data_IF_605496143424
#
_entry.id   IF_605496143424
#
_cell.length_a   1.000
_cell.length_b   1.000
_cell.length_c   1.000
_cell.angle_alpha   90.00
_cell.angle_beta   90.00
_cell.angle_gamma   90.00
#
_symmetry.space_group_name_H-M   'P 1'
#
loop_
_entity.id
_entity.type
_entity.pdbx_description
1 polymer ?
#
# COMPACT_ATOMS: atom_id res chain seq x y z
N UNK A 1 57.44 -24.13 -39.87
CA UNK A 1 56.77 -24.60 -38.04
C UNK A 1 56.22 -23.43 -37.07
N UNK A 2 55.31 -23.59 -37.28
CA UNK A 2 54.20 -22.76 -36.60
C UNK A 2 54.23 -21.70 -35.59
N UNK A 3 53.27 -20.86 -35.52
CA UNK A 3 53.59 -19.18 -34.89
C UNK A 3 53.37 -19.06 -33.66
N UNK A 4 53.25 -17.54 -33.41
CA UNK A 4 53.63 -17.02 -32.03
C UNK A 4 52.43 -17.47 -31.33
N UNK A 5 52.03 -18.01 -29.89
CA UNK A 5 50.68 -18.22 -29.55
C UNK A 5 50.05 -17.03 -29.04
N UNK A 6 49.28 -16.54 -29.33
CA UNK A 6 48.18 -15.19 -28.94
C UNK A 6 48.18 -15.66 -27.36
N UNK A 7 48.09 -14.98 -26.55
CA UNK A 7 47.62 -14.78 -25.17
C UNK A 7 46.21 -14.34 -25.19
N UNK A 8 45.16 -14.45 -25.03
CA UNK A 8 44.21 -13.88 -25.28
C UNK A 8 43.91 -12.92 -23.58
N UNK A 9 43.81 -11.50 -24.13
CA UNK A 9 43.53 -11.19 -23.07
C UNK A 9 41.85 -10.51 -22.40
N UNK A 10 41.41 -11.87 -21.98
CA UNK A 10 39.75 -11.37 -21.52
C UNK A 10 39.90 -11.86 -20.02
N UNK A 11 41.16 -12.10 -19.34
CA UNK A 11 40.90 -12.53 -17.92
C UNK A 11 41.11 -11.08 -17.07
N UNK A 12 40.99 -10.04 -17.51
CA UNK A 12 41.32 -9.00 -16.47
C UNK A 12 39.38 -8.13 -16.17
N UNK A 13 38.55 -8.57 -17.30
CA UNK A 13 37.43 -7.54 -17.38
C UNK A 13 36.42 -8.17 -16.30
N UNK A 14 36.30 -9.06 -16.24
CA UNK A 14 35.07 -10.16 -15.42
C UNK A 14 34.68 -9.60 -13.99
N UNK A 15 35.94 -9.47 -13.34
CA UNK A 15 35.91 -9.64 -11.92
C UNK A 15 35.13 -7.55 -11.66
N UNK A 16 35.97 -7.07 -12.40
CA UNK A 16 35.85 -5.44 -12.39
C UNK A 16 34.04 -5.21 -12.58
N UNK A 17 33.49 -5.82 -13.87
CA UNK A 17 32.08 -5.80 -14.10
C UNK A 17 31.38 -6.61 -13.07
N UNK A 18 31.27 -7.37 -12.36
CA UNK A 18 30.96 -8.22 -11.37
C UNK A 18 30.81 -7.19 -9.99
N UNK A 19 31.55 -7.00 -9.53
CA UNK A 19 31.56 -5.62 -8.55
C UNK A 19 31.24 -4.30 -9.21
N UNK A 20 30.91 -3.46 -10.04
CA UNK A 20 30.49 -2.62 -10.86
C UNK A 20 28.70 -3.08 -10.87
N UNK A 21 28.37 -3.95 -11.12
CA UNK A 21 26.85 -4.36 -10.99
C UNK A 21 26.40 -4.84 -9.61
N UNK A 22 27.16 -5.16 -8.49
CA UNK A 22 27.07 -5.03 -7.41
C UNK A 22 26.83 -3.54 -6.56
N UNK A 23 28.12 -3.07 -6.67
CA UNK A 23 27.74 -1.79 -6.50
C UNK A 23 26.50 -0.61 -6.90
N UNK A 24 26.48 -0.81 -8.03
CA UNK A 24 25.14 -0.05 -8.68
C UNK A 24 23.80 -0.94 -8.77
N UNK A 25 23.39 -2.25 -8.14
CA UNK A 25 22.52 -3.25 -7.23
C UNK A 25 22.00 -2.33 -5.71
N UNK A 26 23.47 -2.11 -5.20
CA UNK A 26 23.14 -1.81 -4.08
C UNK A 26 23.12 -0.32 -3.86
N UNK A 27 23.30 1.26 -4.74
CA UNK A 27 23.01 1.88 -4.96
C UNK A 27 21.27 1.91 -5.28
N UNK A 28 20.88 1.08 -6.23
CA UNK A 28 19.64 1.02 -6.32
C UNK A 28 18.56 0.73 -4.93
N UNK A 29 19.49 -0.31 -4.22
CA UNK A 29 18.58 -0.92 -3.07
C UNK A 29 19.05 0.50 -2.25
N UNK A 30 19.72 1.76 -2.04
CA UNK A 30 19.33 2.70 -1.50
C UNK A 30 18.42 3.23 -1.47
N UNK A 31 18.19 3.60 -2.89
CA UNK A 31 17.40 4.49 -3.60
C UNK A 31 16.40 4.50 -3.50
N UNK A 32 15.77 3.26 -3.52
CA UNK A 32 14.33 2.07 -3.07
C UNK A 32 14.21 2.71 -1.57
N UNK A 33 15.24 2.17 -0.68
CA UNK A 33 14.86 2.56 1.00
C UNK A 33 14.45 3.90 1.16
N UNK A 34 15.50 4.90 0.93
CA UNK A 34 15.35 6.41 0.77
C UNK A 34 14.04 6.74 0.18
N UNK A 35 13.67 6.00 -1.13
CA UNK A 35 12.16 6.48 -1.27
C UNK A 35 11.03 6.19 -0.41
N UNK A 36 11.17 4.93 0.26
CA UNK A 36 10.27 4.38 0.85
C UNK A 36 10.21 5.30 1.91
N UNK A 37 11.04 5.48 2.76
CA UNK A 37 11.55 6.06 4.00
C UNK A 37 10.80 8.04 3.69
N UNK A 38 11.13 8.02 2.60
CA UNK A 38 10.45 9.87 2.07
C UNK A 38 8.92 9.32 2.05
N UNK A 39 8.46 8.58 1.02
CA UNK A 39 6.83 8.23 1.13
C UNK A 39 6.03 8.13 2.15
N UNK A 40 6.71 7.43 3.25
CA UNK A 40 5.85 7.31 4.38
C UNK A 40 5.98 8.66 4.98
N UNK A 41 7.02 9.08 5.27
CA UNK A 41 7.28 10.48 6.00
C UNK A 41 6.11 11.79 5.20
N UNK A 42 6.36 11.88 4.03
CA UNK A 42 5.20 12.65 3.25
C UNK A 42 4.19 12.59 3.91
N UNK A 43 3.71 11.19 3.68
CA UNK A 43 2.05 10.82 4.35
C UNK A 43 2.04 11.64 5.50
N UNK A 44 2.90 11.32 6.35
CA UNK A 44 2.65 11.23 7.49
C UNK A 44 2.81 12.86 7.92
N UNK A 45 3.59 13.29 7.31
CA UNK A 45 3.33 14.85 7.20
C UNK A 45 2.02 15.58 7.11
N UNK A 46 1.48 15.30 5.75
CA UNK A 46 0.17 15.42 4.93
C UNK A 46 -0.81 15.60 6.25
N UNK A 47 -0.91 14.32 6.55
CA UNK A 47 -1.74 13.38 7.45
C UNK A 47 -1.56 14.19 9.30
N UNK A 48 -0.64 14.72 9.89
CA UNK A 48 -0.58 15.46 10.90
C UNK A 48 -0.84 17.18 10.42
N UNK A 49 -0.66 17.69 9.48
CA UNK A 49 -0.60 19.11 8.93
C UNK A 49 -2.64 18.81 8.87
N UNK A 50 -2.98 17.99 8.11
CA UNK A 50 -4.64 18.02 8.35
C UNK A 50 -4.96 18.15 9.46
N UNK A 51 -4.55 17.47 10.40
CA UNK A 51 -5.45 17.53 12.27
C UNK A 51 -4.67 18.94 12.59
N UNK A 52 -3.83 19.75 12.25
CA UNK A 52 -4.17 21.30 12.30
C UNK A 52 -5.74 22.03 12.31
N UNK A 53 -6.14 21.92 11.18
CA UNK A 53 -7.61 22.27 10.87
C UNK A 53 -8.28 21.02 10.26
N UNK A 54 -8.57 20.16 10.36
CA UNK A 54 -9.89 19.49 10.14
C UNK A 54 -10.79 19.57 9.95
N UNK A 55 -11.87 21.13 10.20
CA UNK A 55 -13.04 21.45 10.01
C UNK A 55 -13.75 20.53 10.82
N UNK A 56 -14.67 20.56 10.31
CA UNK A 56 -15.86 19.56 10.92
C UNK A 56 -16.03 17.99 10.37
N UNK A 57 -14.63 17.55 9.44
CA UNK A 57 -14.71 16.52 8.90
C UNK A 57 -14.62 15.03 10.04
N UNK A 58 -15.56 13.91 9.62
CA UNK A 58 -15.36 12.67 10.54
C UNK A 58 -14.80 11.78 9.74
N UNK A 59 -14.51 12.47 8.38
CA UNK A 59 -13.73 11.17 7.56
C UNK A 59 -12.89 11.77 7.17
N UNK A 60 -11.96 11.32 6.52
CA UNK A 60 -10.90 11.91 5.69
C UNK A 60 -10.28 10.32 4.72
N UNK A 61 -10.65 11.10 3.01
CA UNK A 61 -10.27 9.98 2.04
C UNK A 61 -8.68 10.35 1.64
N UNK A 62 -8.11 9.05 1.43
CA UNK A 62 -6.28 9.11 0.84
C UNK A 62 -6.60 8.27 0.05
N UNK A 63 -6.49 8.91 -1.29
CA UNK A 63 -6.69 8.36 -2.44
C UNK A 63 -4.59 7.97 -2.41
N UNK A 64 -3.70 7.96 -1.89
CA UNK A 64 -2.74 7.65 -1.56
C UNK A 64 -2.21 6.31 -1.12
N UNK A 65 -1.45 5.40 -2.16
CA UNK A 65 -1.29 4.21 -1.87
C UNK A 65 0.76 4.23 -2.28
N UNK A 66 1.24 3.29 -0.77
CA UNK A 66 2.81 3.05 -0.92
C UNK A 66 3.02 2.04 -1.46
N UNK A 67 2.86 1.30 -2.32
CA UNK A 67 3.29 -0.44 -2.53
C UNK A 67 4.45 -0.59 -3.27
N UNK A 68 4.47 -1.66 -3.48
CA UNK A 68 5.88 -2.32 -4.11
C UNK A 68 5.32 -1.88 -6.15
N UNK A 69 3.73 -2.36 -6.49
CA UNK A 69 3.90 -1.97 -7.95
C UNK A 69 3.70 -0.38 -8.19
N UNK A 70 3.57 0.57 -7.03
CA UNK A 70 3.95 2.04 -7.17
C UNK A 70 5.25 2.59 -6.95
N UNK A 71 5.99 1.64 -6.46
CA UNK A 71 7.53 2.25 -6.46
C UNK A 71 7.93 1.43 -7.35
N UNK A 72 8.14 0.47 -7.94
CA UNK A 72 8.72 -0.58 -9.28
C UNK A 72 8.22 0.55 -10.35
N UNK A 73 6.72 1.01 -10.42
CA UNK A 73 6.92 1.91 -11.63
C UNK A 73 7.91 3.18 -11.88
N UNK A 74 8.01 3.45 -11.12
CA UNK A 74 9.38 4.81 -10.87
C UNK A 74 9.71 4.60 -11.80
N UNK A 75 10.80 3.33 -11.40
CA UNK A 75 11.97 3.10 -12.11
C UNK A 75 11.49 2.75 -13.66
N UNK A 76 10.27 1.57 -13.49
CA UNK A 76 10.14 1.43 -14.68
C UNK A 76 9.68 2.21 -15.71
N UNK A 77 8.80 3.44 -15.61
CA UNK A 77 8.39 4.30 -16.60
C UNK A 77 9.15 4.86 -17.31
N UNK A 78 10.17 4.98 -16.92
CA UNK A 78 11.90 5.57 -17.34
C UNK A 78 12.51 4.57 -18.33
N UNK A 79 12.61 3.46 -17.94
CA UNK A 79 13.11 2.11 -18.49
C UNK A 79 12.47 1.57 -19.96
N UNK A 80 10.90 1.69 -19.63
CA UNK A 80 10.00 1.19 -20.67
C UNK A 80 10.00 2.21 -21.48
N UNK A 81 10.77 3.69 -21.55
CA UNK A 81 10.71 4.78 -22.68
C UNK A 81 11.73 5.36 -23.31
N UNK A 82 12.87 5.08 -22.65
CA UNK A 82 14.48 5.46 -22.55
C UNK A 82 15.33 4.24 -23.17
N UNK A 83 15.95 4.14 -24.04
CA UNK A 83 16.74 2.85 -24.01
C UNK A 83 18.09 2.95 -23.25
N UNK A 84 18.70 4.31 -22.89
CA UNK A 84 19.58 4.30 -21.86
C UNK A 84 19.26 3.84 -20.84
N UNK A 85 18.15 4.60 -19.88
CA UNK A 85 17.87 4.29 -18.75
C UNK A 85 17.01 2.71 -18.51
N UNK A 86 17.06 2.11 -19.63
CA UNK A 86 16.77 0.44 -19.60
C UNK A 86 17.89 -0.21 -19.60
N UNK A 87 18.99 0.41 -20.22
CA UNK A 87 20.32 -0.35 -19.84
C UNK A 87 21.00 -0.12 -18.64
N UNK A 88 20.80 0.93 -17.81
CA UNK A 88 21.38 1.60 -16.52
C UNK A 88 20.37 0.54 -15.86
N UNK A 89 19.21 0.26 -15.58
CA UNK A 89 18.17 -0.40 -14.82
C UNK A 89 18.41 -1.90 -15.10
N UNK A 90 19.14 -2.48 -16.39
CA UNK A 90 19.49 -3.72 -16.39
C UNK A 90 20.97 -4.23 -15.77
N UNK A 91 21.55 -3.16 -15.96
CA UNK A 91 22.98 -3.34 -15.70
C UNK A 91 22.89 -3.65 -13.96
N UNK A 92 22.16 -2.71 -13.20
CA UNK A 92 21.93 -1.85 -11.83
C UNK A 92 21.11 -3.38 -11.39
N UNK A 93 20.36 -3.94 -11.76
CA UNK A 93 19.56 -5.37 -11.78
C UNK A 93 20.51 -6.55 -11.98
N UNK A 94 22.13 -6.39 -12.39
CA UNK A 94 22.79 -7.48 -12.74
C UNK A 94 22.52 -8.11 -13.90
N UNK A 95 21.09 -7.92 -14.63
CA UNK A 95 20.93 -8.06 -15.84
C UNK A 95 21.40 -8.11 -17.59
N UNK A 96 21.56 -9.01 -18.50
CA UNK A 96 22.40 -7.91 -19.46
C UNK A 96 21.12 -7.23 -20.17
N UNK A 97 22.17 -6.24 -21.05
CA UNK A 97 21.56 -4.98 -21.93
C UNK A 97 20.18 -5.86 -22.84
N UNK A 98 20.61 -6.31 -23.19
CA UNK A 98 19.23 -7.18 -24.46
C UNK A 98 18.38 -8.18 -23.38
N UNK A 99 18.41 -8.39 -22.07
CA UNK A 99 17.28 -8.85 -21.30
C UNK A 99 15.90 -8.71 -21.78
N UNK A 100 14.96 -9.28 -22.24
CA UNK A 100 13.27 -8.61 -22.49
C UNK A 100 12.65 -7.97 -21.24
N UNK A 101 12.01 -7.57 -21.36
CA UNK A 101 10.85 -6.33 -20.89
C UNK A 101 10.61 -7.37 -19.87
N UNK A 102 9.98 -8.35 -19.79
CA UNK A 102 9.03 -9.40 -18.81
C UNK A 102 10.20 -9.77 -17.45
N UNK A 103 11.24 -10.13 -18.47
CA UNK A 103 12.33 -10.80 -17.07
C UNK A 103 12.99 -9.59 -16.93
N UNK A 104 13.34 -8.25 -17.05
CA UNK A 104 13.59 -6.97 -16.69
C UNK A 104 13.01 -6.66 -15.65
N UNK A 105 11.72 -6.07 -15.69
CA UNK A 105 10.68 -5.84 -14.87
C UNK A 105 10.36 -7.04 -13.68
N UNK A 106 10.64 -8.64 -13.83
CA UNK A 106 10.26 -9.72 -13.20
C UNK A 106 11.31 -9.24 -11.82
N UNK A 107 12.60 -9.11 -12.05
CA UNK A 107 14.12 -8.90 -11.66
C UNK A 107 13.78 -7.57 -11.52
N UNK A 108 12.81 -6.25 -11.69
CA UNK A 108 12.89 -4.93 -10.70
C UNK A 108 11.60 -5.44 -9.65
N UNK A 109 10.55 -6.36 -9.83
CA UNK A 109 9.95 -6.19 -8.60
C UNK A 109 10.69 -7.15 -7.42
N UNK A 110 11.64 -8.15 -7.85
CA UNK A 110 11.95 -8.72 -6.81
C UNK A 110 13.00 -7.87 -6.35
N UNK A 111 13.78 -6.80 -6.79
CA UNK A 111 14.75 -6.05 -5.61
C UNK A 111 14.25 -5.16 -5.00
N UNK A 112 12.62 -4.66 -5.37
CA UNK A 112 11.70 -3.59 -5.09
C UNK A 112 10.93 -4.67 -3.74
N UNK A 113 10.53 -5.93 -3.52
CA UNK A 113 10.17 -6.53 -2.70
C UNK A 113 11.07 -6.93 -1.71
N UNK A 114 12.22 -6.99 -2.14
CA UNK A 114 13.47 -7.23 -0.86
C UNK A 114 13.50 -5.88 -0.44
N UNK A 115 13.58 -4.69 -1.34
CA UNK A 115 13.78 -3.66 -0.25
C UNK A 115 12.55 -2.85 0.51
N UNK A 116 11.48 -3.12 0.32
CA UNK A 116 9.89 -3.18 1.16
C UNK A 116 9.73 -4.18 2.41
N UNK A 117 10.75 -5.19 2.01
CA UNK A 117 10.98 -6.31 3.30
C UNK A 117 12.21 -6.01 4.61
N UNK A 118 13.00 -5.18 3.70
CA UNK A 118 14.44 -4.24 4.25
C UNK A 118 13.97 -3.26 4.89
N UNK A 119 13.23 -2.55 4.10
CA UNK A 119 12.79 -1.31 5.04
C UNK A 119 12.44 -1.08 6.36
N UNK A 120 11.05 -2.57 6.70
CA UNK A 120 10.25 -2.69 7.72
C UNK A 120 11.26 -2.74 8.91
N UNK A 121 12.32 -3.69 8.51
CA UNK A 121 13.47 -3.96 9.67
C UNK A 121 14.29 -3.00 10.21
N UNK A 122 14.85 -2.00 9.14
CA UNK A 122 15.58 -1.02 9.44
C UNK A 122 15.27 -0.26 10.83
N UNK A 123 16.29 0.66 11.40
CA UNK A 123 15.98 1.75 12.00
C UNK A 123 15.14 2.62 11.70
N UNK A 124 15.55 3.49 10.63
CA UNK A 124 14.71 4.59 9.75
C UNK A 124 12.68 4.17 9.63
N UNK A 125 13.06 2.57 9.29
CA UNK A 125 11.41 2.26 8.55
C UNK A 125 10.90 2.27 9.97
N UNK A 126 11.23 1.29 10.86
CA UNK A 126 10.83 1.16 11.87
C UNK A 126 10.56 2.60 12.85
N UNK A 127 11.09 3.50 12.59
CA UNK A 127 10.86 5.04 13.42
C UNK A 127 9.66 5.28 12.22
N UNK A 128 9.65 5.65 11.20
CA UNK A 128 8.99 6.22 10.32
C UNK A 128 7.54 5.16 10.52
N UNK A 129 7.43 4.13 10.56
CA UNK A 129 5.94 3.56 10.87
C UNK A 129 5.56 3.62 12.46
N UNK A 130 6.40 3.79 13.26
CA UNK A 130 6.07 4.44 14.34
C UNK A 130 5.23 6.22 14.26
N UNK A 131 6.40 6.71 14.09
CA UNK A 131 5.33 8.48 13.62
C UNK A 131 4.29 7.58 13.02
N UNK A 132 4.26 7.32 11.60
CA UNK A 132 3.00 7.55 11.07
C UNK A 132 1.71 6.83 11.71
N UNK A 133 2.09 5.69 13.14
CA UNK A 133 0.60 4.96 13.51
C UNK A 133 0.40 6.10 14.81
N UNK A 134 1.46 6.65 15.23
CA UNK A 134 1.54 7.83 16.07
C UNK A 134 0.52 8.60 15.92
N UNK A 135 0.64 9.28 14.34
CA UNK A 135 -0.22 10.66 13.85
C UNK A 135 -1.78 10.13 13.74
N UNK A 136 -2.03 8.65 13.33
CA UNK A 136 -3.06 7.77 13.15
C UNK A 136 -3.90 7.82 14.40
N UNK A 137 -3.36 7.51 15.60
CA UNK A 137 -3.77 7.41 17.01
C UNK A 137 -4.36 8.88 17.44
N UNK A 138 -3.86 9.79 16.71
CA UNK A 138 -4.52 11.39 16.53
C UNK A 138 -5.79 11.14 16.15
N UNK A 139 -6.01 11.10 14.99
CA UNK A 139 -7.00 10.48 14.12
C UNK A 139 -8.16 9.56 15.05
N UNK A 140 -8.00 9.15 15.67
CA UNK A 140 -8.70 8.20 16.71
C UNK A 140 -9.25 8.89 17.65
N UNK A 141 -8.31 9.71 18.31
CA UNK A 141 -8.64 11.08 19.46
C UNK A 141 -9.70 11.96 18.93
N UNK A 142 -9.27 12.58 17.89
CA UNK A 142 -10.36 13.17 17.15
C UNK A 142 -11.67 12.77 16.73
N UNK A 143 -11.81 11.49 16.71
CA UNK A 143 -12.59 11.20 16.00
C UNK A 143 -12.67 11.33 14.27
N UNK A 144 -11.83 11.28 14.05
CA UNK A 144 -11.75 11.30 12.62
C UNK A 144 -11.18 9.90 11.97
N UNK A 145 -12.14 9.44 11.06
CA UNK A 145 -11.51 7.99 10.60
C UNK A 145 -11.50 8.34 9.18
N UNK A 146 -9.85 7.58 9.05
CA UNK A 146 -9.32 7.57 7.74
C UNK A 146 -9.75 6.25 6.78
N UNK A 147 -9.96 6.04 5.71
CA UNK A 147 -10.33 5.61 5.07
C UNK A 147 -9.20 5.85 3.49
N UNK A 148 -8.78 4.28 3.18
CA UNK A 148 -7.64 4.45 2.22
C UNK A 148 -7.96 3.36 1.66
N UNK A 149 -7.38 3.28 -0.14
CA UNK A 149 -7.13 2.49 -0.97
C UNK A 149 -6.15 1.48 -0.65
N UNK A 150 -6.93 0.55 -0.36
CA UNK A 150 -5.92 -0.79 0.47
C UNK A 150 -4.92 -1.55 -1.07
N UNK A 151 -5.00 -1.17 -1.87
CA UNK A 151 -4.47 -2.05 -3.12
C UNK A 151 -4.20 -0.87 -4.30
N UNK A 152 -2.79 -0.60 -4.93
CA UNK A 152 -2.58 0.49 -6.28
C UNK A 152 -3.41 -0.51 -7.52
N UNK A 153 -4.21 0.44 -7.89
CA UNK A 153 -4.96 -0.01 -9.48
C UNK A 153 -3.67 0.74 -10.48
N UNK A 154 -2.81 1.11 -10.43
CA UNK A 154 -1.87 1.91 -11.30
C UNK A 154 -1.24 1.51 -12.53
N UNK A 155 -0.60 2.03 -13.20
CA UNK A 155 -0.20 2.13 -14.20
C UNK A 155 0.48 0.21 -14.23
N UNK A 156 1.56 0.52 -13.62
CA UNK A 156 2.19 -1.17 -13.46
C UNK A 156 1.03 -2.35 -13.08
N UNK A 157 0.36 -2.40 -13.04
CA UNK A 157 -0.44 -3.45 -13.29
C UNK A 157 -1.02 -4.08 -14.42
N UNK A 158 -1.47 -2.79 -15.78
CA UNK A 158 -1.66 -2.99 -16.98
C UNK A 158 0.00 -3.12 -17.16
N UNK A 159 0.78 -2.70 -16.88
CA UNK A 159 2.24 -3.17 -17.54
C UNK A 159 2.39 -3.93 -17.37
N UNK A 160 2.15 -4.97 -16.28
CA UNK A 160 2.05 -6.33 -16.01
C UNK A 160 1.45 -7.71 -16.44
N UNK A 161 -0.09 -6.90 -16.75
CA UNK A 161 -0.50 -7.76 -17.77
C UNK A 161 -0.58 -7.56 -19.44
N UNK A 162 0.37 -6.36 -19.73
CA UNK A 162 1.14 -6.59 -21.18
C UNK A 162 1.89 -7.68 -21.25
N UNK A 163 2.65 -7.91 -19.89
CA UNK A 163 3.77 -8.51 -20.24
C UNK A 163 3.62 -9.93 -19.98
N UNK A 164 2.45 -9.98 -19.91
CA UNK A 164 1.69 -11.35 -19.25
C UNK A 164 2.36 -11.96 -18.08
N UNK A 165 2.87 -10.90 -16.83
CA UNK A 165 3.31 -11.42 -15.73
C UNK A 165 2.07 -11.48 -14.67
N UNK A 166 2.37 -11.77 -13.86
CA UNK A 166 1.09 -12.59 -12.40
C UNK A 166 1.32 -10.66 -11.65
N UNK A 167 -0.08 -10.46 -11.40
CA UNK A 167 0.17 -9.51 -10.18
C UNK A 167 -0.42 -9.97 -9.00
N UNK A 168 0.48 -10.18 -8.41
CA UNK A 168 0.07 -10.80 -6.85
C UNK A 168 -0.45 -9.71 -5.86
N UNK A 169 -1.23 -10.45 -4.98
CA UNK A 169 -1.95 -9.34 -4.27
C UNK A 169 -1.04 -8.35 -3.12
N UNK A 170 0.21 -8.93 -3.61
CA UNK A 170 1.49 -8.19 -1.89
C UNK A 170 1.93 -7.21 -3.14
N UNK A 171 1.81 -7.70 -4.02
CA UNK A 171 2.34 -6.37 -4.65
C UNK A 171 2.25 -5.23 -5.63
N UNK A 172 0.20 -4.88 -4.80
CA UNK A 172 -0.12 -4.09 -5.05
C UNK A 172 -0.64 -3.53 -4.03
N UNK A 173 -0.35 -4.37 -2.74
CA UNK A 173 -1.02 -4.26 -1.51
C UNK A 173 -0.20 -2.64 -0.99
N UNK A 174 -0.96 -1.87 -0.47
CA UNK A 174 -0.06 -0.80 0.32
C UNK A 174 0.38 -0.82 1.71
N UNK A 175 1.52 -0.18 1.92
CA UNK A 175 2.21 -0.08 2.76
C UNK A 175 1.77 0.68 4.09
N UNK A 176 0.32 1.43 3.59
CA UNK A 176 -0.10 2.50 4.75
C UNK A 176 -1.07 1.86 5.32
N UNK A 177 -1.86 0.39 4.68
CA UNK A 177 -2.65 -0.58 5.65
C UNK A 177 -2.00 -0.13 7.50
N UNK A 178 -3.10 0.07 8.02
CA UNK A 178 -2.97 0.50 9.79
C UNK A 178 -4.22 0.23 10.39
N UNK A 179 -4.24 -0.77 11.33
CA UNK A 179 -5.45 -1.10 12.20
C UNK A 179 -6.41 0.39 12.59
N UNK A 180 -6.03 1.32 12.46
CA UNK A 180 -6.26 2.81 12.74
C UNK A 180 -7.31 3.31 11.81
N UNK A 181 -7.11 2.63 10.53
CA UNK A 181 -7.92 3.03 9.32
C UNK A 181 -8.89 1.86 8.83
N UNK A 182 -9.93 2.42 7.74
CA UNK A 182 -10.30 1.80 6.89
C UNK A 182 -9.94 1.77 5.61
N UNK A 183 -9.47 0.16 5.25
CA UNK A 183 -9.05 0.15 3.53
C UNK A 183 -9.86 -0.47 2.76
N UNK A 184 -10.21 0.04 1.33
CA UNK A 184 -10.88 -0.85 0.19
C UNK A 184 -10.06 -1.99 -0.03
N UNK A 185 -10.56 -3.32 0.05
CA UNK A 185 -10.00 -4.84 -0.69
C UNK A 185 -10.27 -4.77 -2.11
N UNK A 186 -9.98 -5.68 -2.52
CA UNK A 186 -9.82 -5.72 -4.04
C UNK A 186 -10.84 -7.41 -4.02
N UNK A 187 -10.49 -8.15 -2.72
CA UNK A 187 -11.36 -9.14 -2.55
C UNK A 187 -12.25 -9.44 -0.95
N UNK A 188 -13.10 -10.32 -0.80
CA UNK A 188 -13.94 -9.83 0.84
C UNK A 188 -12.48 -11.09 1.73
N UNK A 189 -12.10 -11.56 0.88
CA UNK A 189 -10.57 -12.41 2.14
C UNK A 189 -9.60 -11.90 2.54
N UNK A 190 -9.47 -10.69 2.22
CA UNK A 190 -8.46 -9.58 2.68
C UNK A 190 -8.89 -8.67 4.21
N UNK A 191 -7.83 -8.21 4.90
CA UNK A 191 -7.82 -7.78 5.64
C UNK A 191 -8.06 -8.84 7.05
N UNK A 192 -7.99 -8.35 8.47
CA UNK A 192 -8.31 -9.09 9.59
C UNK A 192 -9.01 -8.54 10.12
N UNK A 193 -9.68 -8.78 11.66
CA UNK A 193 -10.35 -8.84 12.80
C UNK A 193 -9.73 -6.71 12.94
N UNK A 194 -8.28 -6.95 13.02
CA UNK A 194 -7.45 -5.62 13.45
C UNK A 194 -7.64 -4.89 12.09
N UNK A 195 -7.23 -5.06 10.94
CA UNK A 195 -7.22 -4.48 9.83
C UNK A 195 -8.25 -4.97 9.06
N UNK A 196 -9.49 -3.68 9.00
CA UNK A 196 -10.40 -3.45 8.58
C UNK A 196 -10.26 -3.27 6.84
N UNK A 197 -10.53 -4.48 6.22
CA UNK A 197 -10.99 -3.85 4.66
C UNK A 197 -11.92 -4.68 3.87
N UNK A 198 -12.38 -3.53 3.25
CA UNK A 198 -13.91 -3.88 3.12
C UNK A 198 -13.80 -3.48 0.91
N UNK A 199 -14.69 -4.95 0.34
CA UNK A 199 -14.92 -5.11 -0.66
C UNK A 199 -16.18 -5.05 -1.27
N UNK A 200 -16.17 -4.86 -2.93
CA UNK A 200 -17.33 -3.93 -2.91
C UNK A 200 -17.89 -2.45 -3.12
N UNK A 201 -16.48 -1.72 -2.27
CA UNK A 201 -17.18 -0.42 -2.26
C UNK A 201 -16.11 0.35 -3.09
N UNK A 202 -16.08 1.20 -3.60
CA UNK A 202 -15.22 2.82 -3.74
C UNK A 202 -14.56 3.48 -2.48
N UNK A 203 -13.43 3.65 -3.19
CA UNK A 203 -13.02 4.72 -2.04
C UNK A 203 -13.95 5.85 -1.61
N UNK A 204 -14.47 6.45 -2.44
CA UNK A 204 -15.90 7.23 -2.21
C UNK A 204 -16.93 6.97 -1.91
N UNK A 205 -17.58 6.03 -2.13
CA UNK A 205 -18.71 5.51 -1.45
C UNK A 205 -18.46 4.97 -0.11
N UNK A 206 -17.26 4.25 0.48
CA UNK A 206 -16.96 3.87 1.88
C UNK A 206 -16.41 5.75 2.62
N UNK A 207 -16.12 6.49 1.98
CA UNK A 207 -15.81 7.61 2.68
C UNK A 207 -17.69 7.98 3.06
N UNK A 208 -18.16 8.07 2.04
CA UNK A 208 -19.75 8.68 2.01
C UNK A 208 -20.16 7.76 3.02
N UNK A 209 -20.54 6.48 3.23
CA UNK A 209 -20.71 5.56 4.22
C UNK A 209 -20.58 5.85 5.75
N UNK A 210 -19.02 6.18 5.82
CA UNK A 210 -18.34 6.34 7.34
C UNK A 210 -19.44 7.85 7.37
N UNK A 211 -19.32 8.85 6.53
CA UNK A 211 -19.27 9.63 6.92
C UNK A 211 -20.91 10.03 6.98
N UNK A 212 -21.92 9.12 6.58
CA UNK A 212 -23.52 9.05 6.51
C UNK A 212 -23.43 8.52 7.97
N UNK A 213 -22.97 6.85 8.65
CA UNK A 213 -23.13 6.53 9.88
C UNK A 213 -22.44 7.67 11.15
N UNK A 214 -21.35 8.76 11.15
CA UNK A 214 -21.56 10.03 12.06
C UNK A 214 -22.31 10.59 12.09
N UNK A 215 -23.05 10.91 11.01
CA UNK A 215 -24.43 11.55 10.96
C UNK A 215 -25.73 11.44 11.80
N UNK A 216 -25.90 9.90 11.33
CA UNK A 216 -26.83 8.88 11.93
C UNK A 216 -26.65 8.58 13.87
N UNK A 217 -25.54 8.59 13.74
CA UNK A 217 -25.12 8.66 15.33
C UNK A 217 -23.65 9.01 15.51
N UNK A 218 -23.68 10.67 16.02
CA UNK A 218 -22.13 11.19 16.26
C UNK A 218 -21.48 10.51 17.47
N UNK A 219 -22.20 9.46 18.27
CA UNK A 219 -21.22 9.10 19.12
C UNK A 219 -20.41 7.88 18.88
N UNK A 220 -20.51 7.54 17.52
CA UNK A 220 -19.82 6.21 17.26
C UNK A 220 -17.98 6.53 17.34
N UNK A 221 -17.52 6.03 17.86
CA UNK A 221 -16.07 5.90 17.77
C UNK A 221 -15.63 5.17 16.78
N UNK A 222 -14.36 5.61 15.90
CA UNK A 222 -13.57 4.71 14.93
C UNK A 222 -14.11 3.26 15.27
N UNK A 223 -13.27 2.87 16.48
CA UNK A 223 -13.43 1.33 16.60
C UNK A 223 -14.21 0.79 16.33
N UNK A 224 -15.61 1.72 16.67
CA UNK A 224 -16.64 0.80 16.33
C UNK A 224 -17.25 0.87 15.22
N UNK A 225 -17.31 2.05 14.57
CA UNK A 225 -17.11 1.83 13.02
C UNK A 225 -16.46 0.72 12.15
N UNK A 226 -15.23 0.70 12.75
CA UNK A 226 -14.34 -0.67 12.27
C UNK A 226 -15.30 -2.11 12.28
N UNK A 227 -15.71 -2.42 13.43
CA UNK A 227 -16.54 -3.27 13.92
C UNK A 227 -17.59 -3.44 13.14
N UNK A 228 -18.51 -2.52 13.09
CA UNK A 228 -19.47 -2.71 12.51
C UNK A 228 -19.61 -2.59 11.20
N UNK A 229 -18.58 -2.40 10.25
CA UNK A 229 -18.24 -2.24 8.95
C UNK A 229 -17.39 -3.83 8.64
N UNK A 230 -16.37 -4.26 9.69
CA UNK A 230 -16.24 -5.67 9.85
C UNK A 230 -17.52 -6.84 9.37
N UNK A 231 -18.29 -6.74 10.31
CA UNK A 231 -19.09 -7.66 11.17
C UNK A 231 -20.09 -7.49 9.89
N UNK A 232 -20.47 -6.33 9.22
CA UNK A 232 -21.18 -6.39 7.73
C UNK A 232 -20.88 -7.06 6.36
N UNK A 233 -19.07 -6.45 6.56
CA UNK A 233 -18.57 -7.56 5.60
C UNK A 233 -18.16 -9.22 5.91
N UNK A 234 -19.15 -9.54 6.77
CA UNK A 234 -19.06 -10.94 7.10
C UNK A 234 -20.45 -11.46 7.12
N UNK A 235 -20.67 -12.54 6.76
CA UNK A 235 -21.96 -13.77 6.80
C UNK A 235 -21.37 -14.48 8.25
N UNK A 236 -22.08 -13.69 9.43
CA UNK A 236 -22.36 -14.36 10.97
C UNK A 236 -22.42 -15.66 11.14
N UNK A 237 -23.32 -16.38 9.80
CA UNK A 237 -23.61 -17.57 10.24
C UNK A 237 -22.30 -18.75 9.87
N UNK A 238 -21.82 -18.34 9.02
CA UNK A 238 -20.56 -19.22 8.09
C UNK A 238 -19.24 -18.86 8.60
N UNK A 239 -19.18 -17.48 9.25
CA UNK A 239 -17.89 -16.92 9.47
C UNK A 239 -16.97 -16.78 8.18
N UNK A 240 -17.68 -16.21 7.03
CA UNK A 240 -17.11 -16.12 5.79
C UNK A 240 -17.36 -14.37 5.46
N UNK A 241 -16.17 -14.59 4.70
CA UNK A 241 -16.36 -12.93 4.61
C UNK A 241 -17.10 -12.74 3.02
N UNK A 242 -17.79 -11.01 2.83
CA UNK A 242 -18.56 -10.97 1.56
C UNK A 242 -18.12 -9.34 1.54
N UNK A 243 -18.31 -9.31 0.01
CA UNK A 243 -18.08 -7.94 -0.32
C UNK A 243 -19.51 -7.48 0.21
N UNK A 244 -19.42 -5.66 0.62
CA UNK A 244 -21.06 -5.33 1.00
C UNK A 244 -21.54 -4.30 -0.39
N UNK A 245 -22.76 -5.44 -0.65
CA UNK A 245 -23.48 -4.38 -1.80
C UNK A 245 -24.58 -3.40 -1.03
N UNK A 246 -25.50 -3.56 -1.85
CA UNK A 246 -26.50 -2.14 -1.68
C UNK A 246 -27.44 -2.80 0.11
N UNK A 247 -27.00 -3.89 0.07
CA UNK A 247 -28.52 -4.58 1.34
C UNK A 247 -27.32 -4.21 2.58
N UNK A 248 -26.22 -4.81 2.54
CA UNK A 248 -25.60 -4.78 3.40
C UNK A 248 -25.23 -3.26 4.15
N UNK A 249 -25.06 -2.00 3.07
CA UNK A 249 -25.24 -0.61 3.45
C UNK A 249 -25.55 -0.40 4.23
N UNK A 250 -27.04 -0.51 3.59
CA UNK A 250 -28.71 -0.18 4.59
C UNK A 250 -28.75 -1.16 5.46
N UNK A 251 -28.29 -2.07 5.86
CA UNK A 251 -28.12 -2.82 7.26
C UNK A 251 -27.42 -1.91 8.26
N UNK A 252 -26.09 -1.66 7.82
CA UNK A 252 -25.32 -0.91 8.95
C UNK A 252 -25.26 0.09 8.86
N UNK A 253 -26.28 1.04 8.34
CA UNK A 253 -26.64 2.30 8.40
C UNK A 253 -28.13 2.00 9.75
N UNK A 254 -29.34 1.42 9.76
CA UNK A 254 -29.95 0.88 10.58
C UNK A 254 -29.58 0.35 12.28
N UNK A 255 -28.31 -0.59 11.91
CA UNK A 255 -27.96 -0.83 13.04
C UNK A 255 -26.85 0.53 13.15
N UNK A 256 -26.51 1.53 12.93
CA UNK A 256 -26.37 2.85 13.71
C UNK A 256 -27.22 3.58 14.12
N UNK A 257 -28.74 3.54 13.80
CA UNK A 257 -29.25 4.00 14.66
C UNK A 257 -29.97 3.72 15.65
N UNK A 258 -30.24 2.11 15.53
CA UNK A 258 -30.43 1.83 16.83
C UNK A 258 -29.19 1.41 17.86
N UNK A 259 -28.24 1.59 17.15
CA UNK A 259 -26.96 2.27 18.77
C UNK A 259 -27.48 3.30 19.07
N UNK A 260 -27.70 3.99 18.56
CA UNK A 260 -28.41 5.31 18.89
C UNK A 260 -29.05 5.41 20.12
N UNK A 261 -30.24 4.49 19.40
CA UNK A 261 -31.34 4.55 20.71
C UNK A 261 -31.42 3.91 21.62
N UNK A 262 -30.89 3.21 21.39
CA UNK A 262 -30.23 2.12 23.07
C UNK A 262 -29.39 2.99 23.68
N UNK A 263 -28.47 3.78 23.06
CA UNK A 263 -27.66 4.82 24.57
C UNK A 263 -28.37 5.56 24.61
N UNK A 264 -29.28 6.63 23.96
CA UNK A 264 -30.15 7.36 24.11
C UNK A 264 -31.32 6.82 25.64
N UNK A 265 -31.61 5.75 25.37
CA UNK A 265 -32.53 4.98 26.51
C UNK A 265 -31.46 4.67 27.33
N UNK A 266 -30.78 4.37 27.60
CA UNK A 266 -29.24 4.20 28.87
C UNK A 266 -29.37 5.28 29.30
N UNK A 267 -29.63 7.16 28.77
CA UNK A 267 -29.41 8.03 29.63
C UNK A 267 -30.85 8.45 30.13
N UNK A 268 -31.77 7.84 30.00
CA UNK A 268 -33.57 7.81 30.61
C UNK A 268 -33.69 7.22 31.30
N UNK A 269 -33.31 6.18 31.60
CA UNK A 269 -33.61 5.34 32.31
C UNK A 269 -32.85 5.59 33.96
N UNK A 270 -31.47 6.33 34.11
CA UNK A 270 -30.99 6.83 35.52
C UNK A 270 -31.24 8.00 35.91
#
# INVERSE_FOLDING_TARGET
SESPRERTATDGRAPDTAKQALESRAKLRLALLNRLQRGLTEVTTKLANFLTNPGRQGVVTLPVVLSESSVAYEWWKSASAVPDDRQYLAIALGEPPTVDDATLLRTLRAEVHDAFAEFQRTPPGVDARKRYDEVLQKYEAARIQPVISGHDAGPLVQECARLGLPCEREFTRSLLVSPWMLAISQSPDEGSAKEVMVAGLSLAQLGALVGHLRRLNPLLTNAQLRTLLLNASTDLKHALRKALGQQEVERVQELARQLLRLRAMEHLVV
#
